data_IF_836672816667
#
_entry.id   IF_836672816667
#
_cell.length_a   1.000
_cell.length_b   1.000
_cell.length_c   1.000
_cell.angle_alpha   90.00
_cell.angle_beta   90.00
_cell.angle_gamma   90.00
#
_symmetry.space_group_name_H-M   'P 1'
#
loop_
_entity.id
_entity.type
_entity.pdbx_description
1 polymer ?
#
# COMPACT_ATOMS: atom_id res chain seq x y z
N UNK A 1 9.92 -7.07 -33.71
CA UNK A 1 10.71 -8.15 -32.74
C UNK A 1 8.92 -8.07 -32.15
N UNK A 2 8.19 -9.13 -32.05
CA UNK A 2 6.92 -9.76 -31.41
C UNK A 2 6.79 -9.45 -29.95
N UNK A 3 6.45 -8.29 -29.40
CA UNK A 3 6.54 -8.32 -28.13
C UNK A 3 5.95 -9.52 -27.40
N UNK A 4 6.19 -10.23 -26.45
CA UNK A 4 5.71 -11.25 -26.14
C UNK A 4 4.62 -11.04 -25.15
N UNK A 5 3.84 -11.53 -25.61
CA UNK A 5 2.03 -11.57 -25.00
C UNK A 5 2.21 -11.28 -23.83
N UNK A 6 2.93 -11.97 -22.64
CA UNK A 6 2.81 -11.42 -21.32
C UNK A 6 3.51 -10.49 -20.86
N UNK A 7 4.49 -9.96 -21.86
CA UNK A 7 4.88 -8.14 -21.25
C UNK A 7 3.98 -7.52 -21.65
N UNK A 8 3.03 -7.82 -22.79
CA UNK A 8 1.85 -6.04 -23.29
C UNK A 8 0.81 -7.04 -21.89
N UNK A 9 0.47 -7.92 -21.78
CA UNK A 9 -0.45 -8.28 -20.48
C UNK A 9 -0.08 -7.29 -19.40
N UNK A 10 1.35 -7.82 -18.68
CA UNK A 10 1.32 -6.69 -17.50
C UNK A 10 1.36 -5.58 -17.77
N UNK A 11 2.32 -4.55 -18.67
CA UNK A 11 2.11 -3.33 -19.19
C UNK A 11 0.43 -3.24 -18.98
N UNK A 12 -0.66 -3.32 -19.15
CA UNK A 12 -1.74 -3.19 -19.22
C UNK A 12 -2.49 -3.38 -17.97
N UNK A 13 -1.97 -4.46 -17.29
CA UNK A 13 -2.33 -4.83 -15.62
C UNK A 13 -1.50 -3.21 -15.01
N UNK A 14 -0.77 -2.96 -15.06
CA UNK A 14 0.01 -2.32 -14.46
C UNK A 14 -0.57 -0.67 -14.79
N UNK A 15 -0.98 -0.15 -15.77
CA UNK A 15 -1.00 0.90 -16.34
C UNK A 15 -2.49 0.83 -15.76
N UNK A 16 -3.65 0.25 -15.72
CA UNK A 16 -5.05 -0.28 -15.16
C UNK A 16 -5.05 0.47 -13.29
N UNK A 17 -3.62 -1.07 -12.93
CA UNK A 17 -3.74 -0.36 -11.37
C UNK A 17 -3.22 0.79 -10.75
N UNK A 18 -2.32 1.72 -11.60
CA UNK A 18 -1.67 3.20 -11.37
C UNK A 18 -3.29 4.01 -11.54
N UNK A 19 -4.19 3.85 -12.25
CA UNK A 19 -5.21 4.86 -12.77
C UNK A 19 -6.47 4.29 -11.82
N UNK A 20 -6.63 3.17 -11.20
CA UNK A 20 -7.33 2.48 -10.65
C UNK A 20 -7.14 3.29 -9.04
N UNK A 21 -5.60 3.55 -8.84
CA UNK A 21 -4.94 3.54 -7.42
C UNK A 21 -5.37 5.10 -7.12
N UNK A 22 -5.02 5.86 -8.01
CA UNK A 22 -5.36 7.19 -8.27
C UNK A 22 -7.03 7.37 -8.03
N UNK A 23 -7.48 7.00 -8.86
CA UNK A 23 -8.85 7.40 -8.72
C UNK A 23 -9.57 7.45 -7.14
N UNK A 24 -9.41 5.77 -6.45
CA UNK A 24 -9.66 5.43 -5.71
C UNK A 24 -9.19 6.32 -4.60
N UNK A 25 -8.00 6.53 -3.94
CA UNK A 25 -7.21 7.40 -3.10
C UNK A 25 -7.59 8.36 -3.49
N UNK A 26 -7.92 9.49 -4.08
CA UNK A 26 -8.55 10.48 -4.06
C UNK A 26 -10.13 10.74 -3.63
N UNK A 27 -10.65 9.63 -4.33
CA UNK A 27 -12.36 9.70 -3.63
C UNK A 27 -12.00 9.35 -2.17
N UNK A 28 -11.35 8.21 -1.61
CA UNK A 28 -11.70 7.93 -0.26
C UNK A 28 -11.04 9.15 0.61
N UNK A 29 -9.97 9.78 0.49
CA UNK A 29 -9.20 10.67 0.85
C UNK A 29 -10.25 11.71 1.00
N UNK A 30 -10.80 12.16 -0.03
CA UNK A 30 -12.03 13.47 0.04
C UNK A 30 -13.18 12.98 0.80
N UNK A 31 -13.81 11.80 0.94
CA UNK A 31 -15.18 11.14 1.28
C UNK A 31 -14.63 11.42 2.95
N UNK A 32 -12.93 11.21 3.35
CA UNK A 32 -12.72 10.99 5.29
C UNK A 32 -12.71 12.47 5.37
N UNK A 33 -12.13 13.61 4.55
CA UNK A 33 -12.04 14.39 4.76
C UNK A 33 -12.90 15.89 4.64
N UNK A 34 -14.13 15.05 4.31
CA UNK A 34 -16.10 15.75 4.15
C UNK A 34 -16.27 15.24 5.78
N UNK A 35 -16.17 13.80 5.60
CA UNK A 35 -17.20 13.38 6.81
C UNK A 35 -16.33 14.00 8.33
N UNK A 36 -14.83 14.37 8.36
CA UNK A 36 -13.91 14.86 9.76
C UNK A 36 -14.43 16.52 9.50
N UNK A 37 -15.09 17.41 8.27
CA UNK A 37 -15.47 18.50 8.63
C UNK A 37 -17.05 18.94 8.99
N UNK A 38 -17.58 17.67 8.72
CA UNK A 38 -18.81 17.64 9.09
C UNK A 38 -19.02 16.78 10.36
N UNK A 39 -18.58 16.02 11.05
CA UNK A 39 -18.67 16.10 12.41
C UNK A 39 -18.72 16.73 13.22
N UNK A 40 -20.12 16.96 14.44
CA UNK A 40 -20.18 17.81 14.79
C UNK A 40 -19.91 16.55 16.32
N UNK A 41 -19.24 17.45 17.12
CA UNK A 41 -18.81 16.69 18.23
C UNK A 41 -19.30 17.19 19.73
N UNK A 42 -19.37 16.65 21.01
CA UNK A 42 -20.15 17.35 22.30
C UNK A 42 -18.88 18.15 23.18
N UNK A 43 -19.03 18.45 23.66
CA UNK A 43 -17.31 19.58 24.41
C UNK A 43 -17.56 18.65 25.67
N UNK A 44 -18.04 17.31 25.79
CA UNK A 44 -17.58 16.42 26.60
C UNK A 44 -17.40 15.12 25.95
N UNK A 45 -17.05 15.63 24.77
CA UNK A 45 -15.76 14.43 23.63
C UNK A 45 -14.64 14.30 25.11
N UNK A 46 -14.26 13.10 24.87
CA UNK A 46 -12.59 13.18 25.39
C UNK A 46 -11.80 13.37 24.49
N UNK A 47 -10.76 14.46 24.94
CA UNK A 47 -9.49 14.65 23.94
C UNK A 47 -9.13 13.97 23.54
N UNK A 48 -8.47 12.81 24.13
CA UNK A 48 -8.08 11.93 23.78
C UNK A 48 -8.40 11.38 22.56
N UNK A 49 -9.71 11.47 22.15
CA UNK A 49 -10.31 10.75 21.05
C UNK A 49 -10.65 11.25 19.44
N UNK A 50 -10.10 13.04 19.64
CA UNK A 50 -10.54 13.87 18.99
C UNK A 50 -8.92 14.01 18.46
N UNK A 51 -7.88 13.24 19.62
CA UNK A 51 -6.11 13.28 19.08
C UNK A 51 -6.00 12.37 17.96
N UNK A 52 -7.20 11.42 18.00
CA UNK A 52 -6.84 9.58 17.65
C UNK A 52 -7.44 9.61 16.48
N UNK A 53 -8.33 10.81 16.38
CA UNK A 53 -9.74 11.00 15.12
C UNK A 53 -8.43 11.87 14.40
N UNK A 54 -8.07 13.01 14.83
CA UNK A 54 -7.13 13.59 13.66
C UNK A 54 -6.01 13.55 13.58
N UNK A 55 -5.29 12.24 14.16
CA UNK A 55 -3.87 11.70 13.89
C UNK A 55 -4.09 10.49 12.72
N UNK A 56 -5.24 9.53 13.04
CA UNK A 56 -5.72 8.70 11.69
C UNK A 56 -6.12 9.48 10.81
N UNK A 57 -6.75 10.47 10.62
CA UNK A 57 -7.17 11.24 9.32
C UNK A 57 -6.10 11.90 8.66
N UNK A 58 -5.29 12.48 9.10
CA UNK A 58 -3.94 12.57 8.74
C UNK A 58 -2.82 11.94 7.96
N UNK A 59 -2.84 10.47 8.77
CA UNK A 59 -2.37 9.57 8.48
C UNK A 59 -2.84 8.86 7.18
N UNK A 60 -4.45 8.27 7.29
CA UNK A 60 -5.36 8.17 6.09
C UNK A 60 -4.91 9.66 5.01
N UNK A 61 -5.29 10.08 5.19
CA UNK A 61 -4.93 11.58 3.90
C UNK A 61 -3.73 11.25 3.34
N UNK A 62 -2.39 11.25 4.06
CA UNK A 62 -0.99 11.25 3.86
C UNK A 62 -0.85 10.29 2.92
N UNK A 63 -1.29 8.99 3.32
CA UNK A 63 -0.90 7.20 2.74
C UNK A 63 -1.80 7.05 1.29
N UNK A 64 -2.75 7.98 1.10
CA UNK A 64 -3.96 8.26 -0.28
C UNK A 64 -2.64 9.60 -1.08
N UNK A 65 -2.22 10.55 -0.73
CA UNK A 65 -1.70 11.03 -1.03
C UNK A 65 0.14 10.67 -1.86
N UNK A 66 0.79 9.79 -1.33
CA UNK A 66 1.43 9.00 -1.24
C UNK A 66 1.14 8.11 -2.27
N UNK A 67 0.73 6.92 -2.57
CA UNK A 67 -0.23 6.53 -3.43
C UNK A 67 -0.51 7.32 -4.83
N UNK A 68 -1.65 8.26 -4.77
CA UNK A 68 -1.16 9.29 -5.68
C UNK A 68 0.17 10.23 -6.44
N UNK A 69 0.81 10.56 -5.44
CA UNK A 69 2.50 10.97 -5.66
C UNK A 69 2.51 9.54 -6.64
N UNK A 70 2.85 8.31 -6.26
CA UNK A 70 3.15 7.56 -7.50
C UNK A 70 2.55 7.28 -8.73
N UNK A 71 1.47 7.37 -8.51
CA UNK A 71 0.67 6.97 -9.68
C UNK A 71 0.81 8.38 -10.77
N UNK A 72 1.15 9.35 -9.84
CA UNK A 72 1.39 10.34 -11.04
C UNK A 72 2.93 10.79 -11.30
N UNK A 73 4.06 9.72 -11.23
CA UNK A 73 5.23 10.04 -11.16
C UNK A 73 5.27 8.90 -12.40
N UNK A 74 4.96 7.57 -12.58
CA UNK A 74 5.50 6.68 -12.69
C UNK A 74 4.05 6.18 -14.01
N UNK A 75 3.06 6.74 -14.31
CA UNK A 75 1.98 6.83 -15.28
C UNK A 75 2.82 7.48 -16.31
N UNK A 76 3.22 8.99 -16.68
CA UNK A 76 3.70 9.37 -17.54
C UNK A 76 5.10 8.81 -18.60
N UNK A 77 6.07 8.01 -17.08
CA UNK A 77 7.13 7.27 -17.80
C UNK A 77 6.75 6.35 -18.23
N UNK A 78 5.99 5.40 -17.44
CA UNK A 78 5.33 4.29 -18.34
C UNK A 78 4.38 4.28 -19.93
N UNK A 79 3.54 5.37 -19.93
CA UNK A 79 3.41 5.81 -20.83
C UNK A 79 4.20 6.38 -22.47
N UNK A 80 5.45 6.98 -22.03
CA UNK A 80 6.19 7.02 -22.62
C UNK A 80 7.36 6.13 -23.14
N UNK A 81 7.81 5.89 -21.89
CA UNK A 81 8.30 4.15 -22.61
C UNK A 81 7.86 3.28 -23.31
N UNK A 82 6.79 3.04 -23.67
CA UNK A 82 6.02 2.52 -24.04
C UNK A 82 6.51 0.42 -23.73
N UNK A 83 6.27 -0.84 -24.47
CA UNK A 83 6.39 -2.34 -24.03
C UNK A 83 7.62 -2.14 -24.82
N UNK A 84 9.07 -2.53 -23.93
CA UNK A 84 10.04 -2.34 -24.71
C UNK A 84 11.14 -3.75 -23.67
N UNK A 85 11.17 -4.52 -23.96
CA UNK A 85 11.91 -6.12 -23.70
C UNK A 85 13.15 -5.16 -22.24
N UNK A 86 13.79 -4.19 -22.80
CA UNK A 86 15.07 -3.68 -22.02
C UNK A 86 14.58 -2.54 -20.88
N UNK A 87 13.54 -2.40 -20.73
CA UNK A 87 13.49 -1.08 -19.98
C UNK A 87 13.42 -1.02 -18.66
N UNK A 88 14.09 -0.29 -17.52
CA UNK A 88 14.57 -0.35 -16.72
C UNK A 88 13.47 -0.12 -15.82
N UNK A 89 12.30 0.21 -16.09
CA UNK A 89 11.40 0.00 -15.83
C UNK A 89 10.66 -1.58 -14.99
N UNK A 90 11.21 -2.61 -15.83
CA UNK A 90 10.65 -3.99 -15.25
C UNK A 90 11.79 -4.46 -14.07
N UNK A 91 13.09 -3.97 -13.65
CA UNK A 91 13.20 -3.90 -12.31
C UNK A 91 12.46 -3.63 -11.44
N UNK A 92 12.43 -2.21 -11.57
CA UNK A 92 12.06 -1.24 -11.01
C UNK A 92 10.54 -1.21 -10.52
N UNK A 93 9.75 -1.73 -11.26
CA UNK A 93 8.30 -1.86 -11.09
C UNK A 93 7.75 -3.12 -9.86
N UNK A 94 8.69 -3.74 -9.24
CA UNK A 94 8.38 -4.62 -8.56
C UNK A 94 7.95 -3.74 -7.00
N UNK A 95 9.94 -3.01 -7.35
CA UNK A 95 9.15 -2.03 -5.61
C UNK A 95 8.18 -1.02 -5.79
N UNK A 96 8.05 -0.28 -7.33
CA UNK A 96 7.17 0.56 -7.34
C UNK A 96 5.57 -0.44 -7.07
N UNK A 97 5.23 -1.44 -7.21
CA UNK A 97 3.90 -2.11 -7.58
C UNK A 97 3.96 -2.48 -6.16
N UNK A 98 5.10 -2.41 -5.25
CA UNK A 98 5.03 -3.34 -3.64
C UNK A 98 5.03 -1.80 -2.80
N UNK A 99 5.04 -0.62 -3.07
CA UNK A 99 5.10 0.16 -2.33
C UNK A 99 3.29 0.68 -2.76
N UNK A 100 3.32 0.88 -3.83
CA UNK A 100 1.74 0.81 -4.23
C UNK A 100 0.75 0.15 -3.80
N UNK A 101 0.71 -1.02 -3.55
CA UNK A 101 0.04 -1.91 -3.22
C UNK A 101 0.05 -1.91 -1.18
N UNK A 102 1.13 -1.41 -0.40
CA UNK A 102 1.55 -1.25 0.20
C UNK A 102 1.04 0.27 1.33
N UNK A 103 0.33 1.11 0.22
CA UNK A 103 -0.38 2.49 0.12
C UNK A 103 -1.63 2.17 0.44
N UNK A 104 -1.69 1.43 -0.97
CA UNK A 104 -3.49 1.11 -0.98
C UNK A 104 -4.05 0.84 -0.19
N UNK A 105 -3.06 -0.58 0.26
CA UNK A 105 -3.24 -1.41 1.73
C UNK A 105 -3.52 -0.87 3.05
N UNK A 106 -2.36 -0.09 3.42
CA UNK A 106 -2.54 0.85 4.78
C UNK A 106 -3.68 1.91 4.60
N UNK A 107 -3.88 2.51 3.59
CA UNK A 107 -4.75 3.45 3.27
C UNK A 107 -6.22 3.24 3.47
N UNK A 108 -6.64 2.02 2.94
CA UNK A 108 -8.13 1.18 3.43
C UNK A 108 -8.32 0.66 4.72
N UNK A 109 -7.15 0.19 5.42
CA UNK A 109 -7.32 0.21 7.01
C UNK A 109 -7.46 1.03 7.84
N UNK A 110 -7.13 2.56 7.34
CA UNK A 110 -6.94 3.72 8.26
C UNK A 110 -8.28 4.84 7.84
N UNK A 111 -8.79 4.18 6.30
CA UNK A 111 -10.47 4.52 6.12
C UNK A 111 -11.30 3.75 7.40
N UNK A 112 -11.20 2.49 7.15
CA UNK A 112 -11.85 1.67 8.26
C UNK A 112 -12.07 2.24 9.42
N UNK A 113 -10.74 2.27 9.94
CA UNK A 113 -10.42 2.91 11.01
C UNK A 113 -11.35 4.00 11.73
N UNK A 114 -11.06 5.12 10.43
CA UNK A 114 -11.66 6.46 10.50
C UNK A 114 -13.33 6.49 10.36
N UNK A 115 -14.06 5.86 9.80
CA UNK A 115 -15.50 5.33 9.59
C UNK A 115 -15.56 5.16 10.96
N UNK A 116 -15.01 4.14 11.99
CA UNK A 116 -15.49 3.56 12.92
C UNK A 116 -15.38 4.60 14.20
N UNK A 117 -14.34 5.33 14.35
CA UNK A 117 -14.09 6.65 15.36
C UNK A 117 -15.54 7.31 15.13
N UNK A 118 -15.66 7.81 13.85
CA UNK A 118 -16.38 9.12 13.50
C UNK A 118 -18.34 8.32 14.15
N UNK A 119 -18.29 6.98 13.63
CA UNK A 119 -19.28 6.24 14.15
C UNK A 119 -19.60 6.56 15.63
N UNK A 120 -18.28 6.09 16.13
CA UNK A 120 -18.75 6.12 17.69
C UNK A 120 -18.78 7.78 18.02
N UNK A 121 -18.21 8.39 18.32
CA UNK A 121 -18.93 10.23 18.20
C UNK A 121 -19.95 10.30 17.94
N UNK A 122 -20.66 10.24 16.67
CA UNK A 122 -21.84 10.50 16.40
C UNK A 122 -22.98 9.89 17.55
N UNK A 123 -22.64 8.30 18.16
CA UNK A 123 -23.25 7.38 18.52
C UNK A 123 -23.16 7.91 20.15
N UNK A 124 -22.13 8.51 20.88
CA UNK A 124 -22.07 9.12 21.70
C UNK A 124 -22.69 10.89 21.76
N UNK A 125 -22.48 11.30 21.06
CA UNK A 125 -23.67 12.68 20.49
C UNK A 125 -24.77 12.48 21.39
N UNK A 126 -25.47 11.42 20.71
CA UNK A 126 -26.81 11.41 20.74
C UNK A 126 -27.05 10.36 21.91
N UNK A 127 -26.38 10.09 23.21
CA UNK A 127 -26.15 9.55 24.24
C UNK A 127 -26.87 8.33 24.49
N UNK A 128 -26.54 7.34 23.26
CA UNK A 128 -26.37 5.47 22.63
C UNK A 128 -25.14 5.37 22.80
N UNK A 129 -24.47 5.59 23.88
CA UNK A 129 -22.91 5.06 24.00
C UNK A 129 -22.64 3.37 23.71
N UNK A 130 -23.76 2.45 24.41
CA UNK A 130 -23.86 0.96 24.34
C UNK A 130 -23.91 1.04 22.67
N UNK A 131 -24.40 1.65 21.61
CA UNK A 131 -24.54 1.59 20.51
C UNK A 131 -23.52 1.52 19.82
N UNK A 132 -22.59 2.82 20.29
CA UNK A 132 -21.00 3.18 20.08
C UNK A 132 -20.05 2.49 20.17
N UNK A 133 -20.12 1.79 21.39
CA UNK A 133 -19.51 0.38 21.78
C UNK A 133 -19.99 -0.41 21.07
N UNK A 134 -20.94 -0.87 20.46
CA UNK A 134 -21.14 -1.96 19.75
C UNK A 134 -20.49 -1.85 18.13
N UNK A 135 -20.86 -0.68 17.59
CA UNK A 135 -19.70 0.13 16.18
C UNK A 135 -18.27 -0.30 16.66
N UNK A 136 -17.71 -0.04 17.60
CA UNK A 136 -16.70 -0.33 17.78
C UNK A 136 -16.46 -1.60 18.33
N UNK A 137 -17.14 -2.19 19.17
CA UNK A 137 -16.96 -3.70 19.70
C UNK A 137 -17.04 -4.88 18.76
N UNK A 138 -17.78 -4.83 17.13
CA UNK A 138 -17.96 -5.96 16.40
C UNK A 138 -16.77 -5.47 15.77
N UNK A 139 -15.65 -5.02 16.18
CA UNK A 139 -14.33 -5.11 16.08
C UNK A 139 -13.27 -5.58 17.57
N UNK A 140 -13.49 -5.69 18.09
CA UNK A 140 -12.77 -6.01 20.13
C UNK A 140 -14.16 -6.06 21.00
N UNK A 141 -13.77 -7.37 21.66
CA UNK A 141 -14.23 -7.60 23.11
C UNK A 141 -13.09 -7.43 24.36
N UNK A 142 -13.44 -7.07 25.59
CA UNK A 142 -13.22 -5.74 26.57
C UNK A 142 -11.54 -5.45 26.93
N UNK A 143 -11.34 -4.36 27.37
CA UNK A 143 -10.76 -3.87 28.29
C UNK A 143 -9.35 -4.04 28.99
N UNK A 144 -8.65 -3.49 28.19
CA UNK A 144 -7.47 -2.43 29.01
C UNK A 144 -6.69 -1.80 28.72
N UNK A 145 -6.49 -1.41 26.77
CA UNK A 145 -5.60 -0.67 26.14
C UNK A 145 -6.33 0.13 25.37
N UNK A 146 -6.75 1.24 25.44
CA UNK A 146 -7.17 2.14 24.02
C UNK A 146 -6.29 1.97 22.86
N UNK A 147 -5.55 1.96 22.75
CA UNK A 147 -4.11 1.93 22.04
C UNK A 147 -4.46 0.24 20.74
N UNK A 148 -5.76 0.03 20.47
CA UNK A 148 -5.92 -1.84 20.13
C UNK A 148 -7.15 -1.26 19.74
N UNK A 149 -7.50 -0.84 18.55
CA UNK A 149 -9.25 -0.30 17.96
C UNK A 149 -9.12 -0.98 16.43
N UNK A 150 -8.22 -2.08 15.98
CA UNK A 150 -8.82 -2.34 14.46
C UNK A 150 -8.20 -4.13 14.60
N UNK A 151 -7.96 -4.90 15.69
CA UNK A 151 -7.32 -6.32 15.47
C UNK A 151 -7.39 -7.50 14.68
N UNK A 152 -8.85 -7.66 14.44
CA UNK A 152 -9.43 -8.72 13.82
C UNK A 152 -9.30 -7.96 11.88
N UNK A 153 -9.92 -6.91 11.65
CA UNK A 153 -9.72 -6.37 10.60
C UNK A 153 -7.96 -5.94 9.72
N UNK A 154 -7.29 -5.45 10.90
CA UNK A 154 -6.07 -5.00 10.66
C UNK A 154 -5.19 -6.39 11.11
N UNK A 155 -5.48 -7.17 11.55
CA UNK A 155 -4.61 -8.64 11.13
C UNK A 155 -5.02 -9.44 10.19
N UNK A 156 -6.10 -9.26 9.94
CA UNK A 156 -6.74 -9.83 8.33
C UNK A 156 -6.14 -9.05 7.56
N UNK A 157 -5.45 -7.64 7.07
CA UNK A 157 -4.91 -6.75 6.49
C UNK A 157 -3.77 -7.36 6.37
N UNK A 158 -3.35 -7.12 7.80
CA UNK A 158 -1.57 -7.07 7.84
C UNK A 158 -1.47 -9.26 7.39
N UNK A 159 -2.10 -9.96 7.53
CA UNK A 159 -1.74 -11.09 7.36
C UNK A 159 -1.73 -11.05 5.94
N UNK A 160 -2.91 -10.60 4.60
CA UNK A 160 -3.08 -10.39 3.60
C UNK A 160 -1.40 -9.50 3.43
N UNK A 161 -1.29 -8.74 3.88
CA UNK A 161 -0.21 -7.95 3.56
C UNK A 161 1.22 -8.13 3.91
N UNK A 162 1.55 -9.10 5.17
CA UNK A 162 2.50 -10.05 5.06
C UNK A 162 3.00 -11.08 4.31
N UNK A 163 1.40 -11.94 3.95
CA UNK A 163 1.72 -12.66 3.05
C UNK A 163 1.94 -12.12 1.53
N UNK A 164 1.26 -11.64 0.88
CA UNK A 164 1.81 -10.88 -0.39
C UNK A 164 2.82 -10.02 -0.25
N UNK A 165 3.54 -9.59 0.74
CA UNK A 165 5.38 -9.48 1.08
C UNK A 165 6.21 -10.29 1.46
N UNK A 166 5.54 -11.27 1.61
CA UNK A 166 6.23 -13.02 1.90
C UNK A 166 6.32 -13.75 0.38
N UNK A 167 5.34 -13.72 -0.29
CA UNK A 167 5.43 -13.90 -1.36
C UNK A 167 5.90 -13.24 -2.54
N UNK A 168 5.72 -11.82 -2.47
CA UNK A 168 6.65 -10.80 -3.31
C UNK A 168 8.01 -11.16 -2.92
N UNK A 169 8.29 -10.91 -1.66
CA UNK A 169 9.88 -10.71 -1.09
C UNK A 169 10.24 -12.07 -1.53
N UNK A 170 9.69 -13.56 -1.38
CA UNK A 170 11.09 -14.23 -1.95
C UNK A 170 10.90 -14.35 -3.63
N UNK A 171 9.75 -13.68 -4.20
CA UNK A 171 10.37 -13.43 -5.19
C UNK A 171 11.17 -12.52 -6.00
N UNK A 172 11.03 -11.83 -5.35
CA UNK A 172 12.46 -10.41 -5.17
C UNK A 172 13.98 -11.44 -5.20
N UNK A 173 14.06 -12.05 -3.91
CA UNK A 173 15.30 -12.54 -3.35
C UNK A 173 15.38 -13.62 -4.79
N UNK A 174 14.51 -14.47 -5.01
CA UNK A 174 14.63 -15.34 -6.08
C UNK A 174 15.14 -14.37 -7.53
N UNK A 175 14.64 -13.44 -7.84
CA UNK A 175 15.55 -13.07 -9.19
C UNK A 175 16.62 -12.05 -8.65
N UNK A 176 16.71 -11.81 -7.21
CA UNK A 176 18.21 -11.25 -6.94
C UNK A 176 19.34 -12.46 -6.84
N UNK A 177 19.11 -13.85 -6.33
CA UNK A 177 19.46 -14.45 -6.49
C UNK A 177 19.78 -15.12 -7.97
N UNK A 178 19.42 -14.68 -8.97
CA UNK A 178 19.24 -15.57 -10.75
C UNK A 178 20.14 -14.50 -10.98
N UNK A 179 20.49 -13.03 -10.70
CA UNK A 179 21.15 -11.68 -10.74
C UNK A 179 22.32 -11.94 -10.42
N UNK A 180 22.60 -12.35 -9.47
CA UNK A 180 24.21 -13.00 -8.29
C UNK A 180 24.94 -13.59 -9.28
N UNK A 181 23.78 -15.01 -10.01
CA UNK A 181 24.19 -16.23 -10.36
C UNK A 181 24.81 -16.25 -11.48
N UNK A 182 24.12 -14.96 -12.45
CA UNK A 182 23.89 -14.92 -13.98
C UNK A 182 25.43 -13.81 -14.10
N UNK A 183 25.75 -12.95 -12.85
CA UNK A 183 27.07 -12.02 -12.82
C UNK A 183 28.48 -12.98 -12.39
N UNK A 184 28.32 -14.05 -11.27
CA UNK A 184 29.12 -14.96 -10.72
C UNK A 184 29.80 -15.98 -12.46
N UNK A 185 28.54 -16.11 -12.95
CA UNK A 185 29.02 -16.73 -14.09
C UNK A 185 29.81 -15.96 -15.62
N UNK A 186 29.48 -14.31 -15.70
CA UNK A 186 30.26 -13.59 -16.27
C UNK A 186 31.43 -13.29 -15.72
N UNK A 187 31.93 -13.34 -14.82
CA UNK A 187 32.85 -13.35 -13.57
C UNK A 187 34.20 -14.76 -14.28
N UNK A 188 33.65 -15.92 -13.75
CA UNK A 188 34.22 -17.35 -14.27
C UNK A 188 34.10 -17.09 -15.75
N UNK A 189 33.65 -17.04 -16.56
CA UNK A 189 33.69 -16.89 -18.17
C UNK A 189 35.01 -15.57 -17.85
N UNK A 190 35.12 -14.65 -17.97
CA UNK A 190 36.17 -13.88 -17.90
C UNK A 190 37.40 -14.09 -17.38
N UNK A 191 37.55 -14.47 -16.33
CA UNK A 191 38.65 -15.26 -15.12
C UNK A 191 39.03 -16.60 -16.60
N UNK A 192 38.58 -17.36 -16.59
CA UNK A 192 38.87 -18.52 -17.72
C UNK A 192 39.25 -17.70 -19.28
N UNK A 193 38.99 -17.08 -19.92
CA UNK A 193 39.46 -16.04 -20.85
C UNK A 193 40.64 -15.26 -20.72
N UNK A 194 40.66 -15.02 -19.40
CA UNK A 194 42.23 -14.28 -19.37
C UNK A 194 43.08 -15.40 -18.92
N UNK A 195 43.38 -16.31 -18.11
CA UNK A 195 43.86 -17.49 -18.19
C UNK A 195 44.45 -18.04 -19.23
N UNK A 196 43.47 -18.53 -20.42
CA UNK A 196 44.10 -18.97 -21.37
C UNK A 196 44.89 -18.06 -22.83
N UNK A 197 44.60 -16.53 -22.20
CA UNK A 197 45.00 -15.22 -23.06
C UNK A 197 46.69 -15.21 -22.43
N UNK A 198 47.13 -15.63 -21.14
CA UNK A 198 48.44 -16.00 -20.12
C UNK A 198 49.39 -16.84 -20.74
N UNK A 199 48.49 -18.01 -21.47
CA UNK A 199 49.41 -19.00 -22.08
C UNK A 199 49.89 -19.08 -23.14
N UNK A 200 49.33 -18.28 -24.21
CA UNK A 200 50.02 -17.57 -25.55
C UNK A 200 50.59 -16.65 -25.41
#
# INVERSE_FOLDING_TARGET
AALNMAEKYSYVLSKAQLKASSNTSALLAGFAMVCLVELHYDPDTPHALLIVLGVTTALLVSVHLLALMMSTCILPYMEAAGPTPDSPHIRLKIYIDLSWLFSTCIGLILFLIEIGLIFYMKFRAIGFEQAGWVTTAILSEPIDNPLIVSVPVLCVFVMISCFIHRSRASHSIDRMNKKVSGLKHMLNSSDQNISLMKIV
#
